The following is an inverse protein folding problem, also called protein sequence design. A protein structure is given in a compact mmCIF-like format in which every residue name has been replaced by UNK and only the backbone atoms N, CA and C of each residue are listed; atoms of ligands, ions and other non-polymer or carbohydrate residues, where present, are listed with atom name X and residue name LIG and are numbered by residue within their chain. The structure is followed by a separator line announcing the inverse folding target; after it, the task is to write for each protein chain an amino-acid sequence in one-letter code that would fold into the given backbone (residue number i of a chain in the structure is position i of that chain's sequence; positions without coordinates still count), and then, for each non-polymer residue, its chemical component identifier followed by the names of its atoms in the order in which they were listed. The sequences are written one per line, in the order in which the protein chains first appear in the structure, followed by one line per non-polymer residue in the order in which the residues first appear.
data_IF_466291083294
#
_entry.id   IF_466291083294
#
_cell.length_a   1.000
_cell.length_b   1.000
_cell.length_c   1.000
_cell.angle_alpha   90.00
_cell.angle_beta   90.00
_cell.angle_gamma   90.00
#
_symmetry.space_group_name_H-M   'P 1'
#
loop_
_entity.id
_entity.type
_entity.pdbx_description
1 polymer ?
#
# COMPACT_ATOMS: atom_id res chain seq x y z
N UNK A 1 6.27 -2.14 -13.66
CA UNK A 1 4.85 -1.89 -13.57
C UNK A 1 4.61 -3.17 -12.66
N UNK A 2 3.72 -2.36 -11.86
CA UNK A 2 3.01 -2.91 -10.47
C UNK A 2 1.34 -3.12 -10.70
N UNK A 3 0.55 -4.11 -10.11
CA UNK A 3 -0.80 -4.30 -10.47
C UNK A 3 -1.46 -4.64 -9.03
N UNK A 4 -2.36 -4.12 -8.66
CA UNK A 4 -3.25 -4.56 -7.99
C UNK A 4 -4.73 -4.61 -7.49
N UNK A 5 -5.58 -5.06 -6.23
CA UNK A 5 -7.01 -5.80 -6.83
C UNK A 5 -7.72 -4.49 -5.84
N UNK A 6 -8.42 -3.50 -5.97
CA UNK A 6 -9.08 -2.93 -5.07
C UNK A 6 -10.52 -3.36 -5.16
N UNK A 7 -11.08 -3.76 -4.32
CA UNK A 7 -12.37 -3.87 -3.96
C UNK A 7 -13.82 -2.69 -4.36
N UNK A 8 -14.37 -2.96 -5.35
CA UNK A 8 -15.21 -1.91 -5.51
C UNK A 8 -15.93 -1.34 -4.30
N UNK A 9 -16.32 -2.34 -3.18
CA UNK A 9 -16.80 -1.90 -1.96
C UNK A 9 -16.21 -1.18 -0.96
N UNK A 10 -14.61 -0.98 -1.20
CA UNK A 10 -13.67 -0.54 -0.26
C UNK A 10 -14.28 1.09 -0.20
N UNK A 11 -13.80 1.41 0.81
CA UNK A 11 -14.18 3.20 0.93
C UNK A 11 -12.98 3.88 0.81
N UNK A 12 -12.24 3.26 0.08
CA UNK A 12 -11.06 4.02 -0.23
C UNK A 12 -11.19 3.93 -2.04
N UNK A 13 -12.39 3.16 -2.68
CA UNK A 13 -12.42 2.98 -3.92
C UNK A 13 -12.67 4.16 -5.06
N UNK A 14 -13.23 5.44 -4.36
CA UNK A 14 -13.46 6.31 -5.10
C UNK A 14 -12.47 7.59 -5.20
N UNK A 15 -11.18 7.09 -4.85
CA UNK A 15 -10.23 7.97 -4.33
C UNK A 15 -9.23 7.25 -5.52
N UNK A 16 -9.25 6.04 -5.24
CA UNK A 16 -8.12 5.39 -5.96
C UNK A 16 -8.75 5.18 -7.71
N UNK A 17 -9.74 5.22 -8.30
CA UNK A 17 -10.88 5.02 -9.19
C UNK A 17 -10.13 6.70 -10.18
N UNK A 18 -9.56 7.66 -9.38
CA UNK A 18 -9.74 8.64 -9.68
C UNK A 18 -8.33 9.52 -9.64
N UNK A 19 -7.16 8.41 -8.66
CA UNK A 19 -6.28 9.04 -8.79
C UNK A 19 -4.92 8.95 -9.72
N UNK A 20 -4.41 9.56 -9.96
CA UNK A 20 -3.32 10.19 -11.22
C UNK A 20 -2.24 9.16 -10.48
N UNK A 21 -1.68 9.35 -9.54
CA UNK A 21 -0.64 8.52 -8.95
C UNK A 21 -0.62 7.46 -7.39
N UNK A 22 -0.45 6.90 -6.87
CA UNK A 22 -0.55 6.04 -6.37
C UNK A 22 0.92 5.22 -5.24
N UNK A 23 0.64 4.77 -4.43
CA UNK A 23 2.37 4.23 -3.23
C UNK A 23 1.60 2.87 -3.07
N UNK A 24 2.78 2.01 -3.04
CA UNK A 24 2.82 0.48 -2.41
C UNK A 24 4.06 0.44 -1.83
N UNK A 25 3.06 0.46 -0.18
CA UNK A 25 4.49 0.32 0.58
C UNK A 25 5.03 -1.08 1.17
N UNK A 26 5.45 -1.78 1.11
CA UNK A 26 5.79 -2.87 1.57
C UNK A 26 5.92 -2.74 3.13
N UNK A 27 5.45 -3.28 3.82
CA UNK A 27 5.38 -3.42 5.68
C UNK A 27 6.48 -4.15 5.73
N UNK A 28 7.33 -3.75 7.29
CA UNK A 28 8.14 -4.32 7.91
C UNK A 28 7.84 -5.31 9.03
N UNK A 29 8.22 -6.02 9.38
CA UNK A 29 7.71 -7.10 10.26
C UNK A 29 7.53 -6.39 11.48
N UNK A 30 7.96 -5.36 12.31
CA UNK A 30 7.64 -4.68 12.93
C UNK A 30 5.87 -3.85 13.15
N UNK A 31 5.60 -3.90 12.04
CA UNK A 31 4.79 -2.71 11.43
C UNK A 31 3.22 -3.56 11.50
N UNK A 32 2.88 -5.17 11.99
CA UNK A 32 2.08 -5.25 12.38
C UNK A 32 0.17 -4.36 12.89
N UNK A 33 0.91 -3.27 13.71
CA UNK A 33 -0.18 -2.91 14.15
C UNK A 33 -0.42 -1.81 13.42
N UNK A 34 0.60 -1.50 12.52
CA UNK A 34 -0.04 -0.18 11.25
C UNK A 34 -0.78 -0.89 10.17
N UNK A 35 -0.54 -2.66 9.64
CA UNK A 35 -1.46 -3.42 8.75
C UNK A 35 -2.60 -3.28 9.28
N UNK A 36 -3.27 -3.57 10.19
CA UNK A 36 -4.26 -3.81 10.84
C UNK A 36 -4.98 -2.33 11.00
N UNK A 37 -4.36 -1.59 11.44
CA UNK A 37 -4.93 -0.37 11.42
C UNK A 37 -5.90 0.01 9.78
N UNK A 38 -4.56 -0.11 9.15
CA UNK A 38 -4.73 0.22 7.52
C UNK A 38 -5.98 -0.65 7.16
N UNK A 39 -6.27 -1.94 7.44
CA UNK A 39 -7.08 -2.73 7.00
C UNK A 39 -8.70 -2.38 7.75
N UNK A 40 -8.69 -1.51 8.66
CA UNK A 40 -9.97 -1.46 8.97
C UNK A 40 -10.64 -0.61 8.18
N UNK A 41 -12.44 -0.50 8.32
CA UNK A 41 -12.62 0.67 7.68
C UNK A 41 -12.77 2.20 8.67
N UNK A 42 -12.56 2.90 8.26
CA UNK A 42 -12.60 4.44 8.91
C UNK A 42 -12.16 5.85 8.39
N UNK A 43 -12.81 6.65 9.21
CA UNK A 43 -12.59 8.33 8.38
C UNK A 43 -11.40 8.57 8.19
N UNK A 44 -10.54 8.44 8.79
CA UNK A 44 -9.26 8.68 8.55
C UNK A 44 -7.82 8.17 9.24
N UNK A 45 -7.53 7.15 8.34
CA UNK A 45 -6.06 5.91 8.75
C UNK A 45 -5.07 6.59 8.99
N UNK A 46 -4.61 7.55 8.28
CA UNK A 46 -3.77 8.30 8.65
C UNK A 46 -3.43 8.85 9.78
N UNK A 47 -4.24 9.59 10.13
CA UNK A 47 -4.17 10.30 11.37
C UNK A 47 -3.14 10.20 12.79
N UNK A 48 -3.44 8.53 13.37
CA UNK A 48 -2.44 8.21 14.12
C UNK A 48 -0.80 8.15 14.19
N UNK A 49 -0.41 7.71 12.65
CA UNK A 49 0.62 7.23 12.39
C UNK A 49 1.20 8.45 11.17
N UNK A 50 0.39 9.93 11.33
CA UNK A 50 0.90 10.58 10.41
C UNK A 50 2.87 11.26 10.00
N UNK A 51 3.21 10.96 11.39
CA UNK A 51 4.88 11.25 11.36
C UNK A 51 5.21 10.08 10.35
N UNK A 52 4.80 9.04 10.15
CA UNK A 52 5.28 7.72 9.41
C UNK A 52 5.17 7.90 8.17
N UNK A 53 4.53 9.22 7.35
CA UNK A 53 4.80 9.22 5.75
C UNK A 53 5.42 10.32 5.57
N UNK A 54 5.80 10.57 4.45
CA UNK A 54 6.46 11.61 3.86
C UNK A 54 5.30 11.81 2.42
N UNK A 55 5.06 13.13 1.99
CA UNK A 55 4.74 12.91 0.76
C UNK A 55 5.69 12.66 -0.58
N UNK A 56 5.20 11.52 -1.45
CA UNK A 56 6.11 11.53 -2.56
C UNK A 56 5.52 12.15 -3.86
N UNK A 57 5.66 11.03 -4.92
CA UNK A 57 5.83 11.92 -6.30
C UNK A 57 4.19 11.92 -6.50
N UNK A 58 3.93 12.98 -6.55
CA UNK A 58 2.53 13.66 -6.98
C UNK A 58 1.68 13.74 -5.61
N UNK A 59 2.38 13.92 -4.10
CA UNK A 59 1.91 13.84 -2.92
C UNK A 59 1.56 12.57 -2.28
N UNK A 60 1.94 11.47 -3.21
CA UNK A 60 1.01 10.27 -2.67
C UNK A 60 2.12 10.08 -0.98
N UNK A 61 1.26 8.98 -0.17
CA UNK A 61 1.99 8.83 1.21
C UNK A 61 3.21 7.76 1.10
N UNK A 62 4.58 8.22 1.26
CA UNK A 62 5.55 7.12 1.17
C UNK A 62 5.62 6.95 3.03
N UNK A 63 5.80 5.22 3.14
CA UNK A 63 6.02 5.34 4.46
C UNK A 63 7.39 5.21 4.81
N UNK A 64 8.30 5.63 5.88
CA UNK A 64 9.46 6.01 6.55
C UNK A 64 9.53 4.14 7.27
N UNK A 65 10.56 3.84 6.63
CA UNK A 65 11.19 2.22 7.09
C UNK A 65 10.32 1.06 6.63
N UNK A 66 9.44 1.79 5.47
CA UNK A 66 9.09 0.63 5.21
C UNK A 66 10.16 -0.52 4.05
N UNK A 67 9.66 -1.85 3.69
CA UNK A 67 11.19 -2.98 3.17
C UNK A 67 11.03 -2.45 2.08
N UNK A 68 9.92 -1.81 1.25
CA UNK A 68 9.69 -1.59 -0.24
C UNK A 68 8.73 -0.26 -0.52
N UNK A 69 9.10 0.99 -0.86
CA UNK A 69 7.64 1.45 -1.73
C UNK A 69 8.16 1.49 -3.35
N UNK A 70 7.18 2.25 -3.48
CA UNK A 70 6.63 2.10 -5.44
C UNK A 70 5.68 3.36 -5.84
N UNK A 71 6.63 4.37 -6.01
CA UNK A 71 5.60 5.14 -6.41
C UNK A 71 5.16 5.74 -7.52
N UNK A 72 3.96 5.26 -8.35
CA UNK A 72 3.64 4.93 -9.34
C UNK A 72 2.62 6.14 -10.20
N UNK A 73 2.81 6.57 -11.50
CA UNK A 73 1.54 6.98 -12.07
C UNK A 73 0.22 5.75 -13.00
N UNK A 74 -0.62 5.93 -12.41
CA UNK A 74 -1.59 5.51 -12.36
C UNK A 74 -2.23 5.44 -13.80
N UNK A 75 -2.04 3.95 -14.73
CA UNK A 75 -2.64 4.18 -16.09
C UNK A 75 -3.65 3.11 -16.33
N UNK A 76 -3.63 2.03 -16.13
CA UNK A 76 -4.68 1.74 -16.49
C UNK A 76 -5.86 0.91 -15.17
N UNK A 77 -7.29 0.64 -15.50
CA UNK A 77 -8.32 -0.07 -14.39
C UNK A 77 -9.00 -0.54 -15.39
N UNK A 78 -9.09 -2.30 -14.86
CA UNK A 78 -9.69 -2.99 -15.34
C UNK A 78 -10.73 -3.61 -14.39
N UNK A 79 -12.14 -3.60 -14.81
CA UNK A 79 -12.78 -4.00 -13.54
C UNK A 79 -13.40 -6.18 -14.46
N UNK A 80 -13.06 -6.26 -12.73
CA UNK A 80 -13.12 -7.99 -12.92
C UNK A 80 -14.56 -8.01 -11.81
N UNK A 81 -15.46 -8.54 -11.65
CA UNK A 81 -16.20 -8.64 -10.97
C UNK A 81 -16.48 -7.87 -10.00
N UNK A 82 -16.19 -7.91 -8.50
CA UNK A 82 -16.44 -7.41 -7.65
C UNK A 82 -15.03 -6.19 -7.25
N UNK A 83 -13.56 -6.48 -8.02
CA UNK A 83 -13.28 -6.10 -8.00
C UNK A 83 -12.79 -4.81 -8.74
N UNK A 84 -11.47 -3.95 -9.03
CA UNK A 84 -11.31 -3.40 -9.91
C UNK A 84 -9.36 -3.62 -10.03
N UNK A 85 -8.51 -3.88 -11.06
CA UNK A 85 -7.36 -4.44 -11.14
C UNK A 85 -6.56 -3.08 -11.57
N UNK A 86 -6.07 -2.19 -10.88
CA UNK A 86 -5.02 -1.02 -11.02
C UNK A 86 -3.88 -1.33 -11.65
N UNK A 87 -3.38 -0.92 -12.81
CA UNK A 87 -2.13 -0.77 -13.33
C UNK A 87 -1.60 0.21 -13.18
N UNK A 88 -0.33 0.87 -12.53
CA UNK A 88 0.96 1.67 -12.71
C UNK A 88 2.01 1.44 -13.00
N UNK A 89 2.96 2.45 -13.49
CA UNK A 89 3.86 2.33 -13.84
C UNK A 89 5.06 2.78 -12.84
N UNK A 90 5.75 2.05 -12.19
CA UNK A 90 6.55 2.06 -10.95
C UNK A 90 7.09 3.63 -11.51
N UNK A 91 8.08 4.49 -11.29
CA UNK A 91 8.59 6.13 -11.22
C UNK A 91 9.41 5.81 -10.44
N UNK A 92 9.28 5.85 -9.25
CA UNK A 92 10.33 5.57 -8.35
C UNK A 92 9.99 4.66 -7.24
N UNK A 93 11.50 4.24 -7.02
CA UNK A 93 10.84 2.87 -5.61
C UNK A 93 12.51 3.00 -4.90
N UNK A 94 12.41 2.49 -3.73
CA UNK A 94 13.33 2.26 -2.73
C UNK A 94 13.21 1.13 -1.87
N UNK A 95 14.32 0.39 -1.10
CA UNK A 95 14.44 -0.62 -0.22
C UNK A 95 15.02 -0.19 0.94
N UNK A 96 15.13 -0.76 1.83
CA UNK A 96 15.20 -0.76 3.11
C UNK A 96 16.75 -2.14 3.60
N UNK A 97 15.67 -3.04 2.94
CA UNK A 97 16.87 -4.54 3.25
C UNK A 97 16.15 -5.13 4.74
N UNK A 98 15.31 -4.27 5.36
CA UNK A 98 14.59 -4.57 6.54
C UNK A 98 13.82 -6.14 6.51
N UNK A 99 13.48 -6.93 7.26
CA UNK A 99 12.61 -8.04 7.12
C UNK A 99 11.15 -7.86 7.08
N UNK A 100 10.55 -8.29 6.02
CA UNK A 100 8.99 -8.15 5.51
C UNK A 100 7.98 -8.54 6.57
N UNK A 101 6.93 -7.98 6.76
CA UNK A 101 5.66 -7.97 7.52
C UNK A 101 5.10 -9.64 6.66
N UNK A 102 4.72 -10.49 7.04
CA UNK A 102 4.15 -11.47 6.51
C UNK A 102 2.98 -11.98 7.04
N UNK A 103 1.73 -12.19 6.43
CA UNK A 103 0.60 -12.72 6.30
C UNK A 103 -0.20 -14.08 6.37
N UNK A 104 0.23 -15.15 6.94
CA UNK A 104 -0.34 -15.75 6.69
C UNK A 104 -1.20 -16.61 7.56
N UNK A 105 -2.08 -17.65 6.74
CA UNK A 105 -3.29 -18.32 7.26
C UNK A 105 -4.52 -17.41 8.51
N UNK A 106 -4.44 -16.10 8.25
CA UNK A 106 -4.66 -15.25 9.06
C UNK A 106 -4.02 -14.92 10.34
N UNK A 107 -2.79 -14.79 9.94
CA UNK A 107 -2.08 -13.81 11.29
C UNK A 107 -0.70 -13.59 10.71
N UNK A 108 0.05 -12.82 11.63
CA UNK A 108 1.29 -12.08 11.22
C UNK A 108 2.75 -12.98 11.59
N UNK A 109 3.48 -13.03 10.93
CA UNK A 109 4.83 -13.66 11.32
C UNK A 109 5.56 -12.91 10.64
N UNK A 110 6.68 -13.80 9.87
CA UNK A 110 8.05 -13.15 9.72
C UNK A 110 8.65 -14.11 8.60
N UNK A 111 9.62 -13.94 7.67
CA UNK A 111 10.14 -14.50 6.60
C UNK A 111 10.88 -15.43 6.94
N UNK A 112 11.02 -16.84 6.84
CA UNK A 112 12.16 -17.58 6.87
C UNK A 112 13.17 -16.79 6.61
N UNK A 113 14.12 -17.39 7.41
CA UNK A 113 15.71 -16.77 7.11
C UNK A 113 16.88 -18.18 6.01
N UNK A 114 17.12 -17.78 5.64
CA UNK A 114 18.09 -18.50 5.31
C UNK A 114 20.01 -18.10 5.20
#
# INVERSE_FOLDING_TARGET
MVLWSLSRNASSAPVFRDAEYFAINVLAAEDAELSSHFARSGADRFAPFAERFAAGLGGVPVLEGAVASFECHSRHRYYGGDHIIVIGVVERYAHSGRPPLVFHRGTYGLSAKR
#
